data_IF_314700222290
#
_entry.id   IF_314700222290
#
_cell.length_a   1.000
_cell.length_b   1.000
_cell.length_c   1.000
_cell.angle_alpha   90.00
_cell.angle_beta   90.00
_cell.angle_gamma   90.00
#
_symmetry.space_group_name_H-M   'P 1'
#
loop_
_entity.id
_entity.type
_entity.pdbx_description
1 polymer ?
#
# COMPACT_ATOMS: atom_id res chain seq x y z
N UNK A 1 -1.33 -12.82 1.88
CA UNK A 1 -1.57 -11.91 2.23
C UNK A 1 -0.65 -10.71 1.64
N UNK A 2 -1.12 -9.73 0.39
CA UNK A 2 0.25 -9.14 0.29
C UNK A 2 0.80 -7.61 1.46
N UNK A 3 -0.24 -7.47 1.98
CA UNK A 3 0.15 -6.37 3.01
C UNK A 3 1.00 -7.03 3.89
N UNK A 4 1.16 -8.55 4.71
CA UNK A 4 1.93 -8.73 5.25
C UNK A 4 3.20 -9.30 4.75
N UNK A 5 3.48 -9.54 3.32
CA UNK A 5 5.13 -10.24 2.82
C UNK A 5 5.67 -8.24 2.48
N UNK A 6 4.75 -7.37 2.57
CA UNK A 6 5.36 -5.80 2.34
C UNK A 6 5.95 -5.26 3.29
N UNK A 7 5.46 -5.78 4.50
CA UNK A 7 5.34 -5.47 6.01
C UNK A 7 7.27 -6.36 6.40
N UNK A 8 6.87 -7.75 6.10
CA UNK A 8 8.13 -8.28 6.55
C UNK A 8 9.53 -8.09 5.52
N UNK A 9 9.39 -7.60 4.35
CA UNK A 9 10.10 -6.85 3.52
C UNK A 9 10.65 -5.18 3.53
N UNK A 10 9.56 -4.80 4.18
CA UNK A 10 10.27 -3.37 4.29
C UNK A 10 11.43 -3.03 5.52
N UNK A 11 12.10 -1.80 4.76
CA UNK A 11 13.42 -1.67 5.88
C UNK A 11 12.88 -0.57 7.10
N UNK A 12 11.69 0.78 6.85
CA UNK A 12 11.56 1.17 7.01
C UNK A 12 9.89 1.97 7.11
N UNK A 13 10.01 2.82 8.09
CA UNK A 13 8.08 3.15 7.81
C UNK A 13 7.87 3.54 6.59
N UNK A 14 8.89 4.71 5.90
CA UNK A 14 8.79 5.46 4.44
C UNK A 14 8.84 4.01 3.85
N UNK A 15 9.59 3.21 3.57
CA UNK A 15 9.64 2.29 2.38
C UNK A 15 8.21 1.48 2.68
N UNK A 16 7.86 0.94 3.77
CA UNK A 16 6.33 0.70 3.93
C UNK A 16 5.67 1.22 3.64
N UNK A 17 5.35 2.51 3.81
CA UNK A 17 4.56 3.80 3.14
C UNK A 17 4.59 3.39 1.79
N UNK A 18 5.46 3.52 1.06
CA UNK A 18 5.97 3.58 -0.38
C UNK A 18 5.73 2.50 -1.05
N UNK A 19 6.19 1.73 -0.40
CA UNK A 19 5.67 -0.53 -0.88
C UNK A 19 3.79 -0.58 -0.95
N UNK A 20 3.01 -0.30 0.22
CA UNK A 20 1.77 0.11 0.57
C UNK A 20 0.89 1.05 -0.86
N UNK A 21 1.78 1.69 -0.97
CA UNK A 21 0.98 3.15 -2.18
C UNK A 21 0.96 2.42 -3.46
N UNK A 22 1.76 1.63 -3.68
CA UNK A 22 2.21 0.89 -4.77
C UNK A 22 1.16 -0.40 -5.15
N UNK A 23 0.21 -0.83 -4.20
CA UNK A 23 -0.58 -1.83 -4.51
C UNK A 23 -1.30 -1.73 -5.39
N UNK A 24 -1.68 -2.21 -6.75
CA UNK A 24 -3.03 -2.44 -7.22
C UNK A 24 -4.01 -2.94 -6.65
N UNK A 25 -4.80 -1.69 -6.09
CA UNK A 25 -6.55 -2.29 -5.64
C UNK A 25 -7.26 -2.54 -6.43
N UNK A 26 -7.52 -1.96 -7.70
CA UNK A 26 -8.51 -1.93 -8.92
C UNK A 26 -7.81 -1.73 -9.81
N UNK A 27 -8.87 -1.88 -11.49
CA UNK A 27 -8.88 -1.21 -12.53
C UNK A 27 -9.56 -0.41 -12.89
N UNK A 28 -9.33 0.42 -13.14
CA UNK A 28 -10.86 1.62 -14.14
C UNK A 28 -11.68 0.94 -15.26
N UNK A 29 -12.63 1.28 -16.09
CA UNK A 29 -13.23 0.55 -16.63
C UNK A 29 -12.51 0.87 -18.16
N UNK A 30 -11.42 1.69 -18.34
CA UNK A 30 -10.42 1.44 -19.48
C UNK A 30 -9.19 1.06 -19.25
N UNK A 31 -9.42 -0.05 -18.00
CA UNK A 31 -8.35 -0.97 -17.77
C UNK A 31 -7.06 -0.22 -17.03
N UNK A 32 -7.34 0.66 -16.95
CA UNK A 32 -6.20 2.07 -15.88
C UNK A 32 -5.77 0.93 -14.75
N UNK A 33 -4.38 0.65 -14.07
CA UNK A 33 -4.53 0.47 -12.45
C UNK A 33 -4.75 1.43 -11.62
N UNK A 34 -5.26 1.48 -11.03
CA UNK A 34 -5.61 2.03 -9.79
C UNK A 34 -4.88 0.95 -8.55
N UNK A 35 -3.91 2.27 -7.93
CA UNK A 35 -3.33 2.07 -6.72
C UNK A 35 -4.04 2.53 -5.48
N UNK A 36 -3.32 2.04 -4.18
CA UNK A 36 -3.87 2.66 -2.97
C UNK A 36 -3.17 4.24 -2.83
N UNK A 37 -2.05 4.53 -3.77
CA UNK A 37 -1.94 5.59 -3.26
C UNK A 37 -2.75 6.90 -4.29
N UNK A 38 -3.20 6.62 -5.29
CA UNK A 38 -4.27 7.21 -5.69
C UNK A 38 -5.45 7.88 -5.34
N UNK A 39 -6.27 6.18 -4.03
CA UNK A 39 -6.77 6.40 -2.90
C UNK A 39 -6.68 7.23 -1.60
N UNK A 40 -5.26 7.71 -1.67
CA UNK A 40 -4.49 8.66 -1.07
C UNK A 40 -4.65 7.50 0.63
N UNK A 41 -4.87 5.87 0.52
CA UNK A 41 -5.23 5.22 1.51
C UNK A 41 -3.84 4.68 2.16
N UNK A 42 -2.36 5.04 1.57
CA UNK A 42 -1.00 4.81 2.15
C UNK A 42 -0.79 4.69 3.34
N UNK A 43 -1.38 6.38 3.77
CA UNK A 43 -0.82 6.41 5.42
C UNK A 43 -1.53 5.89 6.12
N UNK A 44 -3.47 5.98 5.78
CA UNK A 44 -4.31 5.30 6.59
C UNK A 44 -3.74 3.79 6.91
N UNK A 45 -3.14 3.13 6.26
CA UNK A 45 -2.26 1.41 5.78
C UNK A 45 -1.10 1.65 7.16
N UNK A 46 -0.52 2.46 6.80
CA UNK A 46 0.73 2.40 7.26
C UNK A 46 0.30 2.33 8.80
N UNK A 47 -0.55 3.74 9.61
CA UNK A 47 -0.97 3.73 10.39
C UNK A 47 -1.70 2.86 11.34
N UNK A 48 -2.18 2.32 10.79
CA UNK A 48 -3.03 0.77 11.24
C UNK A 48 -2.30 -0.40 11.19
N UNK A 49 -0.46 -0.65 10.80
CA UNK A 49 0.44 -1.45 10.66
C UNK A 49 1.25 -0.90 12.03
N UNK A 50 1.20 0.83 11.92
CA UNK A 50 2.33 0.87 12.91
C UNK A 50 2.03 0.64 14.40
N UNK A 51 0.90 -0.12 14.82
CA UNK A 51 0.60 -0.77 15.64
C UNK A 51 -0.02 -1.86 15.89
N UNK A 52 0.81 -2.60 14.82
CA UNK A 52 0.26 -4.51 14.45
C UNK A 52 1.58 -4.87 15.17
#
# INVERSE_FOLDING_TARGET
SEIMAIFCLATDLDDLKARLGRIVVAYTRDRQPVTAADLKAEGALTAVLKDA
#
